data_IF_292804471356
#
_entry.id   IF_292804471356
#
_cell.length_a   1.000
_cell.length_b   1.000
_cell.length_c   1.000
_cell.angle_alpha   90.00
_cell.angle_beta   90.00
_cell.angle_gamma   90.00
#
_symmetry.space_group_name_H-M   'P 1'
#
loop_
_entity.id
_entity.type
_entity.pdbx_description
1 polymer ?
2 non-polymer ?
3 non-polymer ?
4 water ?
#
# COMPACT_ATOMS: atom_id res chain seq x y z
C UNK A 1 3.09 -13.29 -21.11
N UNK A 2 3.62 -12.22 -20.51
CA UNK A 2 4.36 -11.21 -21.23
C UNK A 2 3.41 -10.39 -22.08
N UNK A 3 3.58 -9.08 -22.00
CA UNK A 3 2.74 -8.14 -22.72
C UNK A 3 3.55 -6.88 -22.93
N UNK A 4 2.97 -6.00 -23.70
CA UNK A 4 3.44 -4.64 -23.93
C UNK A 4 2.03 -4.09 -24.19
N UNK A 5 1.55 -3.31 -23.23
CA UNK A 5 0.16 -2.90 -23.25
C UNK A 5 -0.01 -1.40 -23.44
N UNK A 6 -1.22 -0.94 -23.17
CA UNK A 6 -1.50 0.47 -23.05
C UNK A 6 -1.04 0.65 -21.59
N UNK A 7 0.04 1.33 -21.16
CA UNK A 7 0.27 1.29 -19.72
C UNK A 7 -0.26 2.55 -19.06
N UNK A 8 -1.36 2.31 -18.34
CA UNK A 8 -2.00 3.26 -17.44
C UNK A 8 -2.49 2.38 -16.29
N UNK A 9 -3.04 2.88 -15.18
CA UNK A 9 -3.69 1.98 -14.21
C UNK A 9 -5.06 1.77 -14.89
N UNK A 10 -5.06 0.85 -15.87
CA UNK A 10 -6.15 0.61 -16.80
C UNK A 10 -7.52 0.52 -16.15
N UNK A 11 -8.10 1.69 -15.91
CA UNK A 11 -9.38 1.74 -15.26
C UNK A 11 -9.22 1.68 -13.75
N UNK A 12 -9.23 2.86 -13.16
CA UNK A 12 -9.12 3.03 -11.73
C UNK A 12 -10.50 2.82 -11.08
N UNK A 13 -11.01 1.60 -11.10
CA UNK A 13 -12.30 1.25 -10.53
C UNK A 13 -13.49 1.84 -11.30
N UNK A 14 -13.87 3.13 -11.14
CA UNK A 14 -15.04 3.82 -11.72
C UNK A 14 -15.31 5.01 -10.81
N UNK A 15 -15.78 6.22 -11.18
CA UNK A 15 -16.42 7.21 -10.27
C UNK A 15 -17.29 6.66 -9.11
N UNK A 16 -18.25 5.76 -9.35
CA UNK A 16 -19.02 5.12 -8.27
C UNK A 16 -18.15 4.36 -7.25
N UNK A 17 -17.18 3.53 -7.70
CA UNK A 17 -16.27 2.89 -6.75
C UNK A 17 -15.14 3.77 -6.21
N UNK A 18 -14.77 4.76 -7.04
CA UNK A 18 -13.62 5.63 -6.81
C UNK A 18 -13.80 6.46 -5.57
N UNK A 19 -14.96 7.12 -5.60
CA UNK A 19 -15.31 8.06 -4.56
C UNK A 19 -15.07 7.57 -3.15
N UNK A 20 -15.38 6.29 -2.92
CA UNK A 20 -15.18 5.74 -1.59
C UNK A 20 -13.74 5.81 -1.15
N UNK A 21 -12.73 5.44 -1.96
CA UNK A 21 -11.39 5.45 -1.41
C UNK A 21 -10.89 6.85 -1.11
N UNK A 22 -11.60 7.90 -1.56
CA UNK A 22 -11.26 9.26 -1.16
C UNK A 22 -11.87 9.46 0.23
N UNK A 23 -13.19 9.36 0.45
CA UNK A 23 -13.72 9.54 1.81
C UNK A 23 -13.41 8.46 2.86
N UNK A 24 -12.90 7.31 2.43
CA UNK A 24 -12.43 6.30 3.35
C UNK A 24 -11.00 6.64 3.75
N UNK A 25 -10.14 7.01 2.78
CA UNK A 25 -8.77 7.40 3.06
C UNK A 25 -8.81 8.45 4.16
N UNK A 26 -9.66 9.48 4.01
CA UNK A 26 -9.77 10.50 5.03
C UNK A 26 -9.99 9.90 6.43
N UNK A 27 -10.98 9.00 6.58
CA UNK A 27 -11.23 8.41 7.88
C UNK A 27 -10.01 7.67 8.43
N UNK A 28 -9.47 6.70 7.67
CA UNK A 28 -8.30 5.91 8.06
C UNK A 28 -7.02 6.72 8.05
N UNK A 29 -6.97 7.94 7.51
CA UNK A 29 -5.73 8.64 7.61
C UNK A 29 -5.86 9.85 8.50
N UNK A 30 -6.50 9.53 9.62
CA UNK A 30 -6.45 10.43 10.76
C UNK A 30 -5.15 9.98 11.41
N UNK A 31 -5.05 8.66 11.49
CA UNK A 31 -3.96 7.98 12.11
C UNK A 31 -2.81 7.69 11.16
N UNK A 32 -2.07 8.72 10.71
CA UNK A 32 -0.91 8.51 9.84
C UNK A 32 0.06 7.51 10.50
N UNK A 33 0.51 7.74 11.73
CA UNK A 33 1.35 6.79 12.43
C UNK A 33 0.54 5.56 12.80
N UNK A 34 -0.78 5.67 12.96
CA UNK A 34 -1.61 4.54 13.36
C UNK A 34 -1.78 3.51 12.25
N UNK A 35 -2.86 3.56 11.48
CA UNK A 35 -3.17 2.65 10.40
C UNK A 35 -1.95 2.12 9.66
N UNK A 36 -0.90 2.88 9.26
CA UNK A 36 0.23 2.31 8.53
C UNK A 36 1.19 1.57 9.45
N UNK A 37 1.71 2.12 10.57
CA UNK A 37 2.62 1.38 11.48
C UNK A 37 1.95 0.08 11.97
N UNK A 38 0.63 0.17 12.17
CA UNK A 38 -0.17 -0.99 12.49
C UNK A 38 -0.19 -1.96 11.31
N UNK A 39 -0.49 -1.46 10.08
CA UNK A 39 -0.56 -2.26 8.85
C UNK A 39 0.78 -2.96 8.71
N UNK A 40 1.89 -2.31 9.11
CA UNK A 40 3.19 -2.90 9.00
C UNK A 40 3.56 -3.85 10.12
N UNK A 41 3.36 -3.61 11.43
CA UNK A 41 3.80 -4.57 12.46
C UNK A 41 3.23 -5.97 12.17
N UNK A 42 2.03 -5.97 11.57
CA UNK A 42 1.31 -7.16 11.22
C UNK A 42 1.99 -7.96 10.13
N UNK A 43 2.44 -7.32 9.02
CA UNK A 43 3.11 -7.97 7.87
C UNK A 43 4.33 -8.74 8.37
N UNK A 44 5.03 -8.05 9.27
CA UNK A 44 6.17 -8.61 9.97
C UNK A 44 5.88 -9.82 10.84
N UNK A 45 4.65 -10.28 11.06
CA UNK A 45 4.43 -11.38 11.98
C UNK A 45 4.29 -12.80 11.41
N UNK A 46 4.01 -12.86 10.11
CA UNK A 46 3.77 -14.08 9.34
C UNK A 46 4.91 -14.29 8.39
N UNK A 47 5.30 -13.20 7.74
CA UNK A 47 6.47 -13.22 6.88
C UNK A 47 7.69 -13.21 7.81
N UNK A 48 8.77 -13.91 7.47
CA UNK A 48 10.09 -13.64 8.05
C UNK A 48 10.88 -12.57 7.28
N UNK A 49 11.09 -12.88 6.00
CA UNK A 49 11.74 -12.11 4.94
C UNK A 49 11.67 -10.56 5.02
N UNK A 50 10.63 -10.04 5.69
CA UNK A 50 10.30 -8.64 5.92
C UNK A 50 11.21 -7.65 6.67
N UNK A 51 11.29 -7.81 7.98
CA UNK A 51 12.06 -6.94 8.87
C UNK A 51 13.53 -6.70 8.50
N UNK A 52 14.12 -7.53 7.61
CA UNK A 52 15.49 -7.37 7.20
C UNK A 52 15.61 -6.54 5.92
N UNK A 53 14.60 -6.38 5.07
CA UNK A 53 14.81 -5.61 3.85
C UNK A 53 14.47 -4.12 3.88
N UNK A 54 14.16 -3.61 5.06
CA UNK A 54 13.88 -2.20 5.27
C UNK A 54 15.10 -1.61 5.99
N UNK A 55 16.04 -0.91 5.33
CA UNK A 55 17.25 -0.33 5.93
C UNK A 55 17.26 0.28 7.34
N UNK A 56 16.17 0.93 7.75
CA UNK A 56 16.07 1.62 9.03
C UNK A 56 15.46 0.80 10.15
N UNK A 57 14.72 -0.27 9.86
CA UNK A 57 14.22 -1.17 10.90
C UNK A 57 15.29 -2.25 11.16
N UNK A 58 16.19 -2.38 10.17
CA UNK A 58 17.42 -3.16 10.20
C UNK A 58 17.66 -4.31 11.17
N UNK A 59 16.82 -5.33 11.09
CA UNK A 59 17.05 -6.55 11.88
C UNK A 59 16.94 -6.38 13.39
N UNK A 60 16.96 -5.16 13.95
CA UNK A 60 16.80 -5.02 15.37
C UNK A 60 15.34 -5.06 15.77
N UNK A 61 15.00 -6.22 16.35
CA UNK A 61 13.73 -6.56 16.98
C UNK A 61 12.44 -6.46 16.16
N UNK A 62 12.18 -7.51 15.36
CA UNK A 62 10.88 -7.92 14.85
C UNK A 62 9.61 -7.63 15.67
N UNK A 63 9.40 -8.53 16.62
CA UNK A 63 8.15 -8.53 17.32
C UNK A 63 7.80 -7.39 18.28
N UNK A 64 8.77 -6.73 18.95
CA UNK A 64 8.48 -5.80 20.04
C UNK A 64 7.65 -4.58 19.73
N UNK A 65 7.58 -4.28 18.45
CA UNK A 65 7.00 -3.05 17.97
C UNK A 65 5.56 -2.74 18.28
N UNK A 66 5.38 -1.44 18.04
CA UNK A 66 4.11 -0.75 17.94
C UNK A 66 4.68 0.60 17.57
N UNK A 67 5.39 1.34 18.42
CA UNK A 67 6.00 2.58 17.98
C UNK A 67 7.24 2.81 18.83
N UNK A 68 8.09 3.70 18.32
CA UNK A 68 9.21 4.32 19.01
C UNK A 68 9.91 5.15 17.92
N UNK A 69 11.24 5.35 17.99
CA UNK A 69 11.97 6.26 17.12
C UNK A 69 12.15 5.88 15.63
N UNK A 70 13.06 4.99 15.16
CA UNK A 70 13.32 4.75 13.72
C UNK A 70 12.18 4.11 12.91
N UNK A 71 10.98 4.03 13.49
CA UNK A 71 9.83 3.44 12.84
C UNK A 71 8.73 4.50 12.71
N UNK A 72 8.63 5.48 13.64
CA UNK A 72 7.62 6.54 13.52
C UNK A 72 7.93 7.39 12.28
N UNK A 73 9.20 7.34 11.86
CA UNK A 73 9.63 7.98 10.64
C UNK A 73 9.01 7.31 9.43
N UNK A 74 9.05 5.98 9.23
CA UNK A 74 8.41 5.43 8.02
C UNK A 74 6.89 5.59 8.03
N UNK A 75 6.30 5.71 9.23
CA UNK A 75 4.88 5.82 9.45
C UNK A 75 4.36 7.03 8.71
N UNK A 76 5.00 8.19 8.90
CA UNK A 76 4.59 9.35 8.14
C UNK A 76 5.23 9.27 6.74
N UNK A 77 6.55 9.12 6.56
CA UNK A 77 7.17 9.21 5.23
C UNK A 77 6.40 8.68 4.04
N UNK A 78 5.82 7.50 4.25
CA UNK A 78 5.13 6.79 3.22
C UNK A 78 3.70 7.37 3.21
N UNK A 79 3.08 7.68 4.34
CA UNK A 79 1.72 8.19 4.34
C UNK A 79 1.45 9.55 3.64
N UNK A 80 2.19 10.66 3.69
CA UNK A 80 1.84 11.85 2.90
C UNK A 80 2.06 11.57 1.43
N UNK A 81 3.07 10.74 1.14
CA UNK A 81 3.37 10.36 -0.25
C UNK A 81 2.27 9.46 -0.78
N UNK A 82 1.56 8.73 0.09
CA UNK A 82 0.44 7.96 -0.38
C UNK A 82 -0.71 8.95 -0.66
N UNK A 83 -0.99 9.98 0.17
CA UNK A 83 -1.97 11.05 -0.15
C UNK A 83 -1.60 11.76 -1.47
N UNK A 84 -0.38 11.61 -1.99
CA UNK A 84 -0.02 12.06 -3.32
C UNK A 84 -0.64 11.04 -4.29
N UNK A 85 -0.48 9.71 -4.17
CA UNK A 85 -1.10 8.77 -5.13
C UNK A 85 -2.62 8.94 -5.14
N UNK A 86 -3.20 9.19 -3.94
CA UNK A 86 -4.64 9.40 -3.80
C UNK A 86 -5.00 10.63 -4.61
N UNK A 87 -4.25 11.71 -4.40
CA UNK A 87 -4.55 12.93 -5.12
C UNK A 87 -4.42 12.95 -6.64
N UNK A 88 -3.71 11.96 -7.15
CA UNK A 88 -3.38 11.85 -8.55
C UNK A 88 -4.14 10.70 -9.20
N UNK A 89 -5.27 10.31 -8.56
CA UNK A 89 -6.13 9.17 -8.95
C UNK A 89 -6.35 8.99 -10.45
N UNK A 90 -6.71 10.04 -11.19
CA UNK A 90 -6.81 9.91 -12.63
C UNK A 90 -6.13 11.12 -13.26
N UNK A 91 -5.06 11.52 -12.58
CA UNK A 91 -4.33 12.71 -12.97
C UNK A 91 -2.97 12.35 -13.56
N UNK A 92 -2.91 12.31 -14.88
CA UNK A 92 -1.75 12.05 -15.72
C UNK A 92 -0.42 11.63 -15.14
N UNK A 93 0.09 12.32 -14.12
CA UNK A 93 1.38 12.07 -13.52
C UNK A 93 1.37 10.85 -12.59
N UNK A 94 0.29 10.06 -12.56
CA UNK A 94 0.23 8.78 -11.88
C UNK A 94 1.24 7.84 -12.53
N UNK A 95 1.39 7.60 -13.83
CA UNK A 95 2.56 6.85 -14.35
C UNK A 95 3.95 7.26 -13.86
N UNK A 96 4.36 8.51 -14.15
CA UNK A 96 5.68 8.93 -13.74
C UNK A 96 5.90 8.95 -12.22
N UNK A 97 4.85 9.17 -11.43
CA UNK A 97 4.96 9.19 -9.97
C UNK A 97 5.38 7.79 -9.47
N UNK A 98 4.50 6.83 -9.79
CA UNK A 98 4.64 5.43 -9.43
C UNK A 98 5.95 4.85 -9.91
N UNK A 99 6.38 5.15 -11.16
CA UNK A 99 7.61 4.57 -11.71
C UNK A 99 8.88 4.91 -10.94
N UNK A 100 9.08 6.12 -10.39
CA UNK A 100 10.26 6.37 -9.57
C UNK A 100 10.11 5.47 -8.35
N UNK A 101 8.89 5.17 -7.86
CA UNK A 101 8.72 4.23 -6.74
C UNK A 101 8.93 2.75 -7.10
N UNK A 102 8.61 2.39 -8.33
CA UNK A 102 8.89 1.07 -8.86
C UNK A 102 10.41 0.96 -8.96
N UNK A 103 11.17 2.00 -9.35
CA UNK A 103 12.63 2.02 -9.31
C UNK A 103 13.18 1.65 -7.92
N UNK A 104 12.51 2.10 -6.83
CA UNK A 104 12.96 1.72 -5.49
C UNK A 104 12.78 0.23 -5.28
N UNK A 105 11.54 -0.27 -5.23
CA UNK A 105 11.29 -1.65 -4.84
C UNK A 105 11.89 -2.68 -5.78
N UNK A 106 11.87 -2.35 -7.08
CA UNK A 106 12.34 -3.26 -8.13
C UNK A 106 13.81 -3.60 -7.92
N UNK A 107 14.57 -2.69 -7.25
CA UNK A 107 15.95 -2.96 -6.87
C UNK A 107 16.06 -4.20 -5.99
N UNK A 108 15.65 -4.11 -4.71
CA UNK A 108 15.96 -5.15 -3.72
C UNK A 108 15.62 -6.56 -4.10
N UNK A 109 14.33 -6.84 -4.13
CA UNK A 109 13.68 -8.07 -4.55
C UNK A 109 12.38 -8.09 -3.77
N UNK A 110 11.50 -7.27 -4.36
CA UNK A 110 10.12 -7.08 -3.94
C UNK A 110 9.41 -7.58 -5.20
N UNK A 111 8.52 -8.55 -5.01
CA UNK A 111 7.80 -9.11 -6.12
C UNK A 111 6.43 -9.52 -5.65
N UNK A 112 5.84 -10.38 -6.48
CA UNK A 112 4.46 -10.83 -6.29
C UNK A 112 4.23 -11.55 -4.97
N UNK A 113 5.28 -12.19 -4.39
CA UNK A 113 5.12 -12.82 -3.09
C UNK A 113 4.94 -11.67 -2.10
N UNK A 114 5.99 -10.92 -1.78
CA UNK A 114 5.87 -9.85 -0.80
C UNK A 114 4.67 -8.93 -0.90
N UNK A 115 4.18 -8.67 -2.12
CA UNK A 115 3.00 -7.83 -2.24
C UNK A 115 1.76 -8.47 -1.59
N UNK A 116 1.45 -9.78 -1.68
CA UNK A 116 0.22 -10.23 -1.02
C UNK A 116 0.38 -10.53 0.47
N UNK A 117 1.19 -9.67 1.07
CA UNK A 117 1.27 -9.64 2.50
C UNK A 117 0.51 -8.35 2.77
N UNK A 118 1.08 -7.23 2.29
CA UNK A 118 0.58 -5.87 2.50
C UNK A 118 -0.91 -5.81 2.22
N UNK A 119 -1.28 -6.16 1.00
CA UNK A 119 -2.65 -6.08 0.52
C UNK A 119 -3.73 -6.95 1.15
N UNK A 120 -3.46 -7.91 2.05
CA UNK A 120 -4.54 -8.62 2.71
C UNK A 120 -4.39 -8.26 4.18
N UNK A 121 -3.26 -7.73 4.66
CA UNK A 121 -3.16 -7.26 6.04
C UNK A 121 -3.88 -5.90 6.10
N UNK A 122 -3.85 -5.18 4.98
CA UNK A 122 -4.60 -3.96 4.74
C UNK A 122 -6.10 -4.26 4.80
N UNK A 123 -6.47 -5.49 4.43
CA UNK A 123 -7.86 -5.86 4.45
C UNK A 123 -8.29 -6.02 5.89
N UNK A 124 -7.42 -6.55 6.73
CA UNK A 124 -7.65 -6.79 8.14
C UNK A 124 -7.70 -5.46 8.91
N UNK A 125 -6.90 -4.45 8.54
CA UNK A 125 -6.92 -3.15 9.20
C UNK A 125 -8.29 -2.47 9.14
N UNK A 126 -8.92 -2.73 7.99
CA UNK A 126 -10.22 -2.23 7.63
C UNK A 126 -11.30 -2.96 8.44
N UNK A 127 -11.00 -4.08 9.10
CA UNK A 127 -11.97 -4.81 9.92
C UNK A 127 -12.05 -4.14 11.28
N UNK A 128 -10.91 -3.73 11.82
CA UNK A 128 -10.90 -3.10 13.12
C UNK A 128 -11.70 -1.81 13.12
N UNK A 129 -12.02 -1.25 11.94
CA UNK A 129 -12.89 -0.10 11.89
C UNK A 129 -14.25 -0.75 11.60
N UNK A 130 -14.68 -1.48 12.63
CA UNK A 130 -15.92 -2.19 12.59
C UNK A 130 -16.96 -1.20 13.05
N UNK A 131 -17.54 -0.59 12.02
CA UNK A 131 -18.66 0.31 12.18
C UNK A 131 -19.70 -0.45 11.42
N UNK A 132 -19.86 -1.71 11.83
CA UNK A 132 -20.70 -2.69 11.15
C UNK A 132 -20.25 -2.93 9.69
N UNK A 133 -20.94 -3.78 8.96
CA UNK A 133 -20.59 -4.18 7.60
C UNK A 133 -20.59 -3.12 6.50
N UNK A 134 -19.40 -2.54 6.40
CA UNK A 134 -18.98 -1.65 5.34
C UNK A 134 -19.19 -2.45 4.05
N UNK A 135 -19.78 -1.77 3.08
CA UNK A 135 -20.27 -2.43 1.88
C UNK A 135 -19.26 -3.19 1.04
N UNK A 136 -19.83 -4.20 0.37
CA UNK A 136 -19.02 -5.06 -0.46
C UNK A 136 -18.43 -4.29 -1.63
N UNK A 137 -18.93 -3.09 -1.99
CA UNK A 137 -18.27 -2.28 -3.00
C UNK A 137 -16.90 -1.84 -2.48
N UNK A 138 -16.61 -1.52 -1.20
CA UNK A 138 -15.24 -1.29 -0.75
C UNK A 138 -14.60 -2.69 -0.83
N UNK A 139 -15.24 -3.78 -0.36
CA UNK A 139 -14.59 -5.08 -0.52
C UNK A 139 -14.43 -5.55 -1.98
N UNK A 140 -14.84 -4.76 -2.98
CA UNK A 140 -14.36 -5.03 -4.31
C UNK A 140 -13.30 -3.95 -4.52
N UNK A 141 -13.66 -2.69 -4.35
CA UNK A 141 -12.87 -1.53 -4.70
C UNK A 141 -11.47 -1.53 -4.18
N UNK A 142 -11.23 -1.61 -2.87
CA UNK A 142 -9.86 -1.57 -2.38
C UNK A 142 -9.06 -2.77 -2.87
N UNK A 143 -9.76 -3.90 -3.06
CA UNK A 143 -9.12 -5.09 -3.61
C UNK A 143 -8.78 -4.83 -5.07
N UNK A 144 -9.60 -4.02 -5.76
CA UNK A 144 -9.42 -3.69 -7.17
C UNK A 144 -8.31 -2.64 -7.29
N UNK A 145 -8.12 -1.77 -6.28
CA UNK A 145 -7.04 -0.79 -6.32
C UNK A 145 -5.71 -1.52 -6.12
N UNK A 146 -5.49 -2.29 -5.03
CA UNK A 146 -4.22 -2.98 -4.76
C UNK A 146 -3.85 -3.92 -5.90
N UNK A 147 -4.87 -4.36 -6.64
CA UNK A 147 -4.67 -5.10 -7.85
C UNK A 147 -4.22 -4.17 -8.97
N UNK A 148 -4.59 -2.88 -9.16
CA UNK A 148 -3.97 -2.12 -10.27
C UNK A 148 -2.96 -0.99 -9.91
N UNK A 149 -2.81 -0.58 -8.66
CA UNK A 149 -1.90 0.51 -8.34
C UNK A 149 -0.54 -0.03 -7.87
N UNK A 150 -0.45 -1.23 -7.25
CA UNK A 150 0.80 -1.80 -6.74
C UNK A 150 1.86 -1.75 -7.82
N UNK A 151 2.69 -0.69 -7.84
CA UNK A 151 3.76 -0.46 -8.83
C UNK A 151 3.41 -0.84 -10.26
N UNK A 152 2.21 -0.41 -10.66
CA UNK A 152 1.48 -0.78 -11.87
C UNK A 152 1.79 -2.20 -12.38
N UNK A 153 1.91 -3.09 -11.40
CA UNK A 153 2.18 -4.51 -11.49
C UNK A 153 3.57 -4.90 -11.97
N UNK A 154 4.29 -4.01 -12.65
CA UNK A 154 5.48 -4.41 -13.36
C UNK A 154 6.70 -4.72 -12.55
N UNK A 155 7.24 -3.90 -11.64
CA UNK A 155 8.50 -4.15 -10.92
C UNK A 155 9.43 -5.04 -11.79
N UNK A 156 9.75 -6.31 -11.49
CA UNK A 156 10.45 -7.17 -12.43
C UNK A 156 9.24 -7.88 -13.07
N UNK A 157 8.80 -7.32 -14.19
CA UNK A 157 7.85 -7.96 -15.11
C UNK A 157 8.21 -7.54 -16.53
N UNK A 158 9.15 -6.61 -16.67
CA UNK A 158 9.63 -6.15 -17.96
C UNK A 158 10.81 -7.04 -18.29
N UNK A 159 10.73 -7.82 -19.37
CA UNK A 159 11.81 -8.66 -19.80
C UNK A 159 12.75 -7.78 -20.62
X LIG B 1 7.00 0.23 1.24
X LIG B 1 6.97 -0.14 2.31
X LIG C 1 10.02 2.06 0.56
X LIG C 1 5.56 2.87 -0.81
X LIG C 1 4.59 -1.79 -0.53
X LIG C 1 9.12 -2.62 0.67
X LIG C 1 8.90 2.72 0.09
X LIG C 1 8.85 4.08 -0.19
X LIG C 1 7.50 4.34 -0.35
X LIG C 1 6.89 3.08 -0.45
X LIG C 1 6.85 5.72 -0.45
X LIG C 1 9.99 5.09 -0.38
X LIG C 1 10.56 5.21 -1.84
X LIG C 1 11.73 6.20 -2.07
X LIG C 1 12.85 5.87 -1.65
X LIG C 1 11.53 7.25 -2.70
X LIG C 1 4.88 1.65 -0.93
X LIG C 1 3.65 1.48 -1.56
X LIG C 1 3.26 0.20 -1.20
X LIG C 1 4.42 -0.41 -0.73
X LIG C 1 3.00 2.42 -2.58
X LIG C 1 2.01 -0.38 -1.24
X LIG C 1 0.76 0.24 -1.64
X LIG C 1 5.73 -2.47 -0.12
X LIG C 1 5.81 -3.85 -0.05
X LIG C 1 7.16 -4.11 0.13
X LIG C 1 7.77 -2.87 0.37
X LIG C 1 4.68 -4.84 -0.18
X LIG C 1 7.68 -5.40 0.04
X LIG C 1 9.06 -5.82 0.21
X LIG C 1 9.83 -1.41 0.67
X LIG C 1 11.17 -1.27 0.95
X LIG C 1 11.38 0.10 1.14
X LIG C 1 10.20 0.68 0.69
X LIG C 1 12.20 -2.38 0.96
X LIG C 1 12.68 0.83 1.55
X LIG C 1 12.59 1.78 2.75
X LIG C 1 13.63 2.91 2.82
X LIG C 1 13.27 4.07 2.62
X LIG C 1 14.80 2.68 3.15
X LIG C 1 7.74 2.08 -0.17
X LIG C 1 5.39 0.48 -0.50
X LIG C 1 6.89 -1.86 0.19
X LIG C 1 9.28 -0.24 0.37
X LIG C 1 7.41 0.03 -0.49
#
# INVERSE_FOLDING_TARGET
XGATQSFQSVGDLTPAEKDLIRSTWDQLMTHRTGFVADVFIRIFHNDPTAQRKFPQMAGLSPAELRTSRQMHAHAIRVSALMTTYIDEMDTEVLPELLATLTRTHDKNHVGKKNYDLFGKVLMEAIKAELGVGFTKQVHDAWAKTFAIVQGVLITKHAS
CYN C N
HEM CHA CHB CHC CHD C1A C2A C3A C4A CMA CAA CBA CGA O1A O2A C1B C2B C3B C4B CMB CAB CBB C1C C2C C3C C4C CMC CAC CBC C1D C2D C3D C4D CMD CAD CBD CGD O1D O2D NA NB NC ND FE
#
